data_IF_247091818414
#
_entry.id   IF_247091818414
#
_cell.length_a   1.000
_cell.length_b   1.000
_cell.length_c   1.000
_cell.angle_alpha   90.00
_cell.angle_beta   90.00
_cell.angle_gamma   90.00
#
_symmetry.space_group_name_H-M   'P 1'
#
loop_
_entity.id
_entity.type
_entity.pdbx_description
1 polymer ?
#
# COMPACT_ATOMS: atom_id res chain seq x y z
N UNK A 1 -17.93 20.73 20.56
CA UNK A 1 -16.84 20.20 19.56
C UNK A 1 -17.86 18.95 18.85
N UNK A 2 -18.40 18.47 17.86
CA UNK A 2 -18.87 17.65 17.35
C UNK A 2 -18.32 16.29 16.97
N UNK A 3 -18.98 15.86 17.82
CA UNK A 3 -18.12 14.47 17.50
C UNK A 3 -18.73 13.82 16.47
N UNK A 4 -17.93 13.04 15.48
CA UNK A 4 -17.97 12.60 14.13
C UNK A 4 -18.79 11.38 14.43
N UNK A 5 -20.21 10.96 13.89
CA UNK A 5 -20.28 9.69 14.20
C UNK A 5 -20.51 9.13 12.69
N UNK A 6 -19.83 7.88 12.95
CA UNK A 6 -19.42 7.34 10.61
C UNK A 6 -20.57 7.00 10.73
N UNK A 7 -21.69 6.51 11.27
CA UNK A 7 -23.04 6.27 10.93
C UNK A 7 -23.75 7.52 9.58
N UNK A 8 -23.22 8.93 10.69
CA UNK A 8 -24.03 9.78 10.21
C UNK A 8 -23.16 10.01 8.56
N UNK A 9 -21.99 10.19 8.97
CA UNK A 9 -21.08 9.94 7.54
C UNK A 9 -21.04 9.08 6.38
N UNK A 10 -21.29 7.89 6.57
CA UNK A 10 -21.72 7.05 5.71
C UNK A 10 -22.72 7.13 4.93
N UNK A 11 -23.98 7.54 5.66
CA UNK A 11 -25.34 7.82 5.32
C UNK A 11 -25.14 9.04 3.95
N UNK A 12 -24.63 10.14 4.94
CA UNK A 12 -24.18 11.45 4.20
C UNK A 12 -23.23 11.02 2.40
N UNK A 13 -22.44 10.28 3.03
CA UNK A 13 -21.43 9.78 1.37
C UNK A 13 -22.48 9.30 0.89
N UNK A 14 -23.64 8.19 0.97
CA UNK A 14 -24.52 7.35 0.11
C UNK A 14 -25.09 8.70 -0.83
N UNK A 15 -25.83 9.77 0.57
CA UNK A 15 -26.64 10.78 -0.35
C UNK A 15 -26.08 11.58 -1.28
N UNK A 16 -24.79 12.10 -1.28
CA UNK A 16 -23.70 12.43 -1.98
C UNK A 16 -23.18 11.60 -3.37
N UNK A 17 -23.61 10.22 -3.22
CA UNK A 17 -22.97 9.70 -4.39
C UNK A 17 -24.51 9.20 -5.44
N UNK A 18 -25.34 9.26 -4.77
CA UNK A 18 -26.92 9.22 -5.38
C UNK A 18 -27.05 10.60 -6.42
N UNK A 19 -26.76 11.89 -5.25
CA UNK A 19 -26.93 13.27 -6.26
C UNK A 19 -26.22 13.52 -7.17
N UNK A 20 -24.51 12.66 -7.05
CA UNK A 20 -23.97 12.85 -7.81
C UNK A 20 -23.76 12.69 -9.56
N UNK A 21 -23.72 14.32 -10.40
CA UNK A 21 -24.21 14.30 -11.76
C UNK A 21 -23.79 13.54 -12.70
N UNK A 22 -22.30 12.45 -12.24
CA UNK A 22 -22.00 11.88 -12.64
C UNK A 22 -21.94 10.38 -12.29
N UNK A 23 -22.12 9.15 -12.72
CA UNK A 23 -21.80 7.95 -11.76
C UNK A 23 -20.93 7.95 -11.61
N UNK A 24 -20.45 7.79 -9.75
CA UNK A 24 -19.25 7.67 -9.00
C UNK A 24 -18.37 5.93 -9.43
N UNK A 25 -19.39 5.19 -9.40
CA UNK A 25 -19.35 3.55 -9.52
C UNK A 25 -18.24 3.41 -10.89
N UNK A 26 -18.72 4.15 -11.98
CA UNK A 26 -18.16 4.01 -13.33
C UNK A 26 -16.95 4.73 -13.47
N UNK A 27 -16.36 6.02 -12.16
CA UNK A 27 -15.22 6.61 -12.36
C UNK A 27 -14.37 5.58 -11.30
N UNK A 28 -15.27 4.88 -10.43
CA UNK A 28 -14.00 3.61 -9.62
C UNK A 28 -13.96 2.47 -10.58
N UNK A 29 -14.57 2.19 -11.61
CA UNK A 29 -14.72 0.60 -12.58
C UNK A 29 -13.06 1.61 -13.18
N UNK A 30 -13.28 2.29 -14.22
CA UNK A 30 -11.83 2.82 -14.67
C UNK A 30 -10.66 2.82 -14.52
N UNK A 31 -10.99 3.60 -12.67
CA UNK A 31 -9.68 4.20 -12.21
C UNK A 31 -8.89 2.29 -11.38
N UNK A 32 -9.74 1.10 -11.16
CA UNK A 32 -9.84 0.27 -10.67
C UNK A 32 -9.20 -0.88 -12.05
N UNK A 33 -10.05 -0.98 -12.98
CA UNK A 33 -9.58 -1.48 -14.07
C UNK A 33 -8.05 -1.04 -14.91
N UNK A 34 -7.66 0.10 -15.11
CA UNK A 34 -6.87 0.86 -15.27
C UNK A 34 -5.39 0.30 -14.50
N UNK A 35 -5.32 0.20 -13.13
CA UNK A 35 -4.58 -0.32 -12.19
C UNK A 35 -4.33 -1.88 -12.16
N UNK A 36 -4.94 -2.63 -12.22
CA UNK A 36 -5.74 -3.92 -12.31
C UNK A 36 -4.92 -4.63 -13.71
N UNK A 37 -5.26 -3.53 -14.96
CA UNK A 37 -4.74 -4.28 -15.93
C UNK A 37 -3.52 -3.78 -16.19
N UNK A 38 -2.69 -3.18 -15.56
CA UNK A 38 -1.45 -2.64 -15.55
C UNK A 38 -0.79 -3.71 -14.92
N UNK A 39 -1.19 -4.53 -13.92
CA UNK A 39 -0.82 -5.61 -13.00
C UNK A 39 -0.95 -6.72 -13.66
N UNK A 40 -1.97 -7.00 -13.97
CA UNK A 40 -1.52 -8.57 -15.15
C UNK A 40 -1.23 -8.16 -16.15
N UNK A 41 -0.52 -7.00 -16.76
CA UNK A 41 0.39 -7.03 -17.79
C UNK A 41 1.80 -7.45 -17.44
N UNK A 42 1.84 -6.70 -16.40
CA UNK A 42 3.01 -7.72 -15.46
C UNK A 42 3.38 -8.92 -15.35
N UNK A 43 2.10 -9.17 -15.18
CA UNK A 43 1.57 -10.87 -14.46
C UNK A 43 2.04 -11.58 -15.75
N UNK A 44 1.23 -11.60 -17.37
CA UNK A 44 1.42 -11.93 -18.07
C UNK A 44 3.01 -11.94 -19.06
N UNK A 45 3.67 -10.74 -18.65
CA UNK A 45 4.99 -10.62 -19.29
C UNK A 45 5.66 -11.84 -18.22
N UNK A 46 6.03 -11.49 -17.30
CA UNK A 46 6.46 -12.57 -15.99
C UNK A 46 6.00 -14.09 -16.54
N UNK A 47 4.85 -14.45 -17.10
CA UNK A 47 4.60 -16.18 -16.88
C UNK A 47 5.04 -16.24 -18.58
N UNK A 48 5.34 -15.38 -19.46
CA UNK A 48 5.85 -15.68 -20.64
C UNK A 48 7.32 -15.93 -20.64
N UNK A 49 8.06 -15.05 -19.76
CA UNK A 49 9.17 -15.03 -20.10
C UNK A 49 9.70 -15.98 -19.02
N UNK A 50 9.12 -16.85 -18.01
CA UNK A 50 9.30 -18.58 -17.02
C UNK A 50 9.24 -19.48 -18.11
N UNK A 51 8.10 -19.30 -18.96
CA UNK A 51 7.95 -20.33 -19.85
C UNK A 51 8.80 -20.49 -21.25
N UNK A 52 9.50 -19.16 -21.72
CA UNK A 52 10.37 -19.14 -22.67
C UNK A 52 11.89 -19.55 -21.82
N UNK A 53 11.84 -19.13 -20.71
CA UNK A 53 13.24 -19.61 -20.12
C UNK A 53 13.38 -21.38 -19.37
N UNK A 54 12.41 -22.12 -19.67
CA UNK A 54 12.13 -23.38 -19.32
C UNK A 54 12.70 -24.23 -21.11
N UNK A 55 12.01 -23.46 -21.84
CA UNK A 55 12.27 -23.96 -23.53
C UNK A 55 13.60 -23.50 -24.08
N UNK A 56 13.71 -22.70 -23.87
CA UNK A 56 15.61 -22.35 -24.68
C UNK A 56 16.61 -22.57 -24.25
N UNK A 57 17.77 -23.49 -24.45
CA UNK A 57 18.65 -23.98 -23.80
C UNK A 57 20.03 -23.12 -25.11
N UNK A 58 19.91 -22.56 -25.41
CA UNK A 58 20.50 -21.36 -26.50
C UNK A 58 21.34 -20.14 -26.29
N UNK A 59 22.46 -19.89 -26.96
CA UNK A 59 22.79 -18.66 -27.00
C UNK A 59 22.02 -17.52 -27.72
N UNK A 60 21.05 -17.98 -28.72
CA UNK A 60 19.51 -17.02 -28.86
C UNK A 60 18.88 -16.76 -28.16
N UNK A 61 18.57 -17.64 -26.64
CA UNK A 61 17.89 -17.48 -25.98
C UNK A 61 17.76 -16.48 -24.45
N UNK A 62 19.47 -16.53 -24.44
CA UNK A 62 20.33 -14.92 -23.43
C UNK A 62 19.61 -13.93 -24.17
N UNK A 63 19.80 -13.46 -25.52
CA UNK A 63 19.83 -12.56 -25.88
C UNK A 63 18.00 -11.38 -25.52
N UNK A 64 17.10 -12.45 -26.13
CA UNK A 64 15.91 -12.63 -25.72
C UNK A 64 15.37 -12.56 -24.31
N UNK A 65 16.19 -13.26 -23.17
CA UNK A 65 15.64 -12.94 -21.96
C UNK A 65 15.97 -11.93 -21.49
N UNK A 66 17.60 -11.28 -21.88
CA UNK A 66 17.75 -9.83 -21.25
C UNK A 66 16.59 -8.75 -21.88
N UNK A 67 16.05 -8.93 -23.37
CA UNK A 67 14.91 -7.94 -23.58
C UNK A 67 13.80 -7.86 -22.53
N UNK A 68 13.83 -8.79 -22.68
CA UNK A 68 12.46 -9.30 -21.99
C UNK A 68 12.43 -9.10 -20.61
N UNK A 69 13.49 -9.17 -19.60
CA UNK A 69 13.53 -8.65 -18.16
C UNK A 69 13.85 -7.25 -18.42
N UNK A 70 14.61 -6.63 -19.43
CA UNK A 70 14.14 -5.12 -19.43
C UNK A 70 13.25 -4.71 -19.47
N UNK A 71 12.27 -5.03 -20.23
CA UNK A 71 10.90 -4.72 -20.49
C UNK A 71 10.15 -4.73 -19.41
N UNK A 72 10.54 -6.11 -18.67
CA UNK A 72 9.52 -6.33 -17.23
C UNK A 72 10.04 -5.38 -16.33
N UNK A 73 11.60 -4.92 -15.88
CA UNK A 73 11.77 -4.07 -14.76
C UNK A 73 11.55 -2.55 -15.12
N UNK A 74 11.46 -2.37 -16.36
CA UNK A 74 11.17 -0.67 -16.98
C UNK A 74 9.14 -0.61 -16.47
N UNK A 75 8.51 -1.57 -17.01
CA UNK A 75 6.97 -1.61 -17.09
C UNK A 75 6.47 -1.99 -15.59
N UNK A 76 7.69 -2.65 -14.50
CA UNK A 76 6.96 -2.09 -13.07
C UNK A 76 7.92 -1.15 -11.95
N UNK A 77 8.47 -0.23 -12.92
CA UNK A 77 9.13 0.69 -12.27
C UNK A 77 8.05 1.92 -12.95
N UNK A 78 7.58 1.92 -13.81
CA UNK A 78 6.75 2.70 -14.80
C UNK A 78 4.90 2.54 -13.63
N UNK A 79 4.61 1.23 -12.91
CA UNK A 79 3.99 0.94 -12.65
C UNK A 79 3.99 1.73 -11.63
N UNK A 80 5.05 1.29 -10.85
CA UNK A 80 5.22 1.66 -9.35
C UNK A 80 5.53 3.28 -8.97
N UNK A 81 5.90 3.47 -10.21
CA UNK A 81 5.90 5.56 -9.99
C UNK A 81 4.60 5.69 -10.51
N UNK A 82 4.19 5.30 -11.62
CA UNK A 82 2.31 5.86 -11.86
C UNK A 82 1.21 5.48 -11.19
N UNK A 83 1.08 4.67 -10.05
CA UNK A 83 0.04 4.06 -9.30
C UNK A 83 -0.31 5.48 -8.62
N UNK A 84 0.57 5.70 -7.35
CA UNK A 84 0.55 6.45 -6.73
C UNK A 84 0.22 8.05 -7.07
N UNK A 85 0.19 8.29 -8.43
CA UNK A 85 -0.40 9.38 -9.05
C UNK A 85 -2.09 9.01 -9.86
N UNK A 86 -2.15 7.98 -9.99
CA UNK A 86 -3.31 7.34 -10.12
C UNK A 86 -4.36 7.36 -9.70
N UNK A 87 -4.27 6.99 -8.11
CA UNK A 87 -4.81 6.77 -6.70
C UNK A 87 -4.78 8.48 -5.80
N UNK A 88 -3.92 9.08 -6.42
CA UNK A 88 -4.44 10.60 -5.77
C UNK A 88 -5.35 11.73 -6.81
N UNK A 89 -5.48 11.08 -8.03
CA UNK A 89 -6.51 11.12 -9.27
C UNK A 89 -8.22 11.35 -8.41
N UNK A 90 -8.26 9.75 -7.88
CA UNK A 90 -9.61 9.19 -7.37
C UNK A 90 -10.01 9.24 -6.16
N UNK A 91 -8.76 9.84 -5.00
CA UNK A 91 -8.88 10.80 -3.71
C UNK A 91 -9.26 12.36 -4.27
N UNK A 92 -9.04 12.80 -5.34
CA UNK A 92 -9.28 14.02 -5.87
C UNK A 92 -10.97 13.99 -6.08
N UNK A 93 -11.19 13.08 -6.68
CA UNK A 93 -12.85 12.59 -7.38
C UNK A 93 -13.67 12.59 -6.27
N UNK A 94 -13.39 11.61 -5.19
CA UNK A 94 -13.70 11.59 -4.12
C UNK A 94 -13.96 13.05 -2.92
N UNK A 95 -12.64 13.98 -2.99
CA UNK A 95 -13.10 15.32 -2.36
C UNK A 95 -14.15 15.83 -3.30
N UNK A 96 -14.40 15.76 -4.33
CA UNK A 96 -15.41 16.79 -5.26
C UNK A 96 -16.97 16.05 -4.51
N UNK A 97 -17.05 14.55 -4.85
CA UNK A 97 -18.07 14.08 -4.17
C UNK A 97 -18.50 14.30 -2.83
N UNK A 98 -17.65 14.61 -2.03
CA UNK A 98 -17.76 15.17 -1.21
C UNK A 98 -18.37 16.15 -0.97
N UNK A 99 -18.07 17.58 -1.73
CA UNK A 99 -18.52 19.00 -1.68
C UNK A 99 -20.23 18.39 -2.68
N UNK A 100 -20.34 17.68 -3.33
CA UNK A 100 -21.51 17.77 -3.65
C UNK A 100 -21.22 18.32 -5.44
N UNK A 101 -19.85 18.03 -6.11
CA UNK A 101 -18.99 18.56 -6.94
C UNK A 101 -19.55 17.56 -8.03
N UNK A 102 -19.17 17.73 -9.40
CA UNK A 102 -18.97 16.95 -10.61
C UNK A 102 -17.47 16.59 -10.49
N UNK A 103 -17.81 15.36 -10.76
CA UNK A 103 -15.82 14.33 -10.86
C UNK A 103 -16.36 13.58 -11.68
N UNK A 104 -15.07 13.62 -13.19
CA UNK A 104 -15.19 13.26 -14.28
C UNK A 104 -13.76 12.50 -14.17
N UNK A 105 -13.68 12.12 -15.38
CA UNK A 105 -12.04 10.96 -16.02
C UNK A 105 -11.39 12.01 -15.81
N UNK A 106 -11.04 13.62 -16.29
CA UNK A 106 -10.14 14.26 -16.16
C UNK A 106 -9.58 14.48 -15.05
N UNK A 107 -10.46 14.03 -13.54
CA UNK A 107 -10.26 14.72 -12.20
C UNK A 107 -9.36 13.39 -11.67
N UNK A 108 -9.13 11.97 -12.75
CA UNK A 108 -8.32 11.03 -12.13
C UNK A 108 -6.91 11.64 -13.10
N UNK A 109 -6.51 11.84 -13.40
CA UNK A 109 -5.24 12.59 -14.21
C UNK A 109 -4.99 14.05 -13.47
N UNK A 110 -5.51 14.35 -12.15
CA UNK A 110 -5.11 15.56 -11.16
C UNK A 110 -4.20 15.51 -10.37
N UNK A 111 -4.00 13.37 -10.12
CA UNK A 111 -2.42 13.61 -9.51
C UNK A 111 -1.27 13.52 -10.35
N UNK A 112 -1.43 13.67 -11.78
CA UNK A 112 -0.37 13.91 -12.62
C UNK A 112 -0.22 15.26 -12.72
N UNK A 113 -1.08 15.87 -13.03
CA UNK A 113 -1.42 17.50 -12.97
C UNK A 113 -0.08 18.10 -11.73
N UNK A 114 -0.44 17.61 -10.41
CA UNK A 114 0.56 18.11 -9.50
C UNK A 114 1.45 16.97 -8.77
N UNK A 115 2.44 16.75 -9.92
CA UNK A 115 3.56 15.84 -9.79
C UNK A 115 4.23 15.98 -8.39
N UNK A 116 5.07 17.22 -8.88
CA UNK A 116 5.57 17.57 -7.70
C UNK A 116 5.40 17.66 -6.38
N UNK A 117 4.12 17.90 -6.05
CA UNK A 117 3.22 17.84 -4.56
C UNK A 117 3.06 16.68 -4.64
N UNK A 118 2.53 15.87 -5.13
CA UNK A 118 2.31 14.42 -4.55
C UNK A 118 3.61 13.36 -4.77
N UNK A 119 4.64 13.88 -5.60
CA UNK A 119 5.70 13.36 -5.39
C UNK A 119 6.54 12.99 -4.44
N UNK A 120 6.94 14.51 -3.69
CA UNK A 120 7.28 15.01 -2.25
C UNK A 120 6.45 14.50 -1.12
N UNK A 121 5.42 14.95 -1.22
CA UNK A 121 4.66 13.90 -0.15
C UNK A 121 4.90 12.24 0.32
N UNK A 122 4.72 11.70 -1.22
CA UNK A 122 4.85 10.27 -1.04
C UNK A 122 6.57 9.90 -0.50
N UNK A 123 7.93 11.15 -1.07
CA UNK A 123 8.90 10.60 -0.35
C UNK A 123 9.35 11.01 0.82
N UNK A 124 8.30 12.10 1.22
CA UNK A 124 8.80 12.46 2.90
C UNK A 124 7.88 11.94 3.75
N UNK A 125 6.78 11.39 3.28
CA UNK A 125 6.14 10.45 4.12
C UNK A 125 6.85 8.98 3.80
N UNK A 126 7.45 8.11 3.23
CA UNK A 126 8.07 6.99 2.66
C UNK A 126 9.23 7.06 3.62
N UNK A 127 10.17 8.24 3.10
CA UNK A 127 11.42 8.55 4.67
C UNK A 127 10.91 8.11 6.01
N UNK A 128 9.99 9.31 6.00
CA UNK A 128 9.59 8.81 7.56
C UNK A 128 9.55 7.58 7.89
N UNK A 129 8.31 6.77 7.61
CA UNK A 129 7.59 5.69 7.76
C UNK A 129 9.13 4.67 8.05
N UNK A 130 10.48 4.82 6.60
CA UNK A 130 11.84 3.79 6.81
C UNK A 130 12.38 4.71 8.04
N UNK A 131 12.70 5.35 8.23
CA UNK A 131 13.19 5.66 9.33
C UNK A 131 12.56 5.53 10.37
N UNK A 132 11.17 5.95 10.92
CA UNK A 132 10.61 4.82 11.93
C UNK A 132 10.82 3.41 12.01
N UNK A 133 10.54 2.32 10.69
CA UNK A 133 11.42 1.01 10.63
C UNK A 133 12.69 0.92 10.87
N UNK A 134 13.61 1.59 10.58
CA UNK A 134 15.12 1.67 11.15
C UNK A 134 15.10 1.79 12.68
N UNK A 135 14.29 2.83 13.22
CA UNK A 135 14.67 2.90 14.78
C UNK A 135 13.69 1.44 15.60
N UNK A 136 12.38 1.33 15.38
CA UNK A 136 11.62 0.07 15.64
C UNK A 136 12.28 -1.04 15.33
N UNK A 137 13.18 -1.17 14.57
CA UNK A 137 13.92 -2.66 13.77
C UNK A 137 15.03 -2.41 15.50
N UNK A 138 16.30 -1.64 15.37
CA UNK A 138 16.86 -1.21 16.94
C UNK A 138 16.17 -1.52 18.34
N UNK A 139 15.28 -1.07 18.21
CA UNK A 139 14.66 -1.30 19.72
C UNK A 139 14.12 -2.46 20.06
N UNK A 140 13.69 -2.93 18.96
CA UNK A 140 13.32 -4.81 18.93
C UNK A 140 14.48 -5.46 19.16
N UNK A 141 15.40 -5.32 18.34
CA UNK A 141 16.71 -6.31 18.62
C UNK A 141 16.96 -6.03 20.04
N UNK A 142 17.48 -4.79 20.90
CA UNK A 142 17.48 -4.64 21.61
C UNK A 142 16.19 -5.35 22.90
N UNK A 143 15.41 -4.92 22.62
CA UNK A 143 13.79 -5.35 23.64
C UNK A 143 14.22 -6.92 23.59
N UNK A 144 14.55 -7.74 22.35
CA UNK A 144 14.11 -8.99 22.17
C UNK A 144 15.98 -9.71 22.61
N UNK A 145 17.08 -9.08 23.18
CA UNK A 145 17.99 -9.52 23.72
C UNK A 145 17.68 -9.77 25.30
N UNK A 146 16.76 -8.86 25.52
CA UNK A 146 16.68 -8.89 26.72
C UNK A 146 15.90 -10.34 27.22
N UNK A 147 15.49 -10.94 26.42
CA UNK A 147 14.12 -11.83 26.40
C UNK A 147 14.71 -13.02 26.69
N UNK A 148 14.59 -14.27 27.30
CA UNK A 148 15.44 -15.91 27.27
C UNK A 148 14.96 -16.14 25.75
N UNK A 149 13.92 -15.54 24.31
CA UNK A 149 13.96 -16.22 23.50
C UNK A 149 15.31 -16.01 22.48
N UNK A 150 16.17 -15.10 23.21
CA UNK A 150 17.63 -14.66 21.96
C UNK A 150 18.51 -15.64 22.77
N UNK A 151 18.74 -16.44 23.99
CA UNK A 151 18.82 -17.79 23.94
C UNK A 151 18.87 -19.45 22.28
N UNK A 152 17.73 -19.20 22.31
CA UNK A 152 17.30 -20.11 21.22
C UNK A 152 17.32 -19.55 20.13
N UNK A 153 17.43 -18.50 19.58
CA UNK A 153 18.15 -17.87 18.48
C UNK A 153 19.57 -17.66 18.24
N UNK A 154 20.93 -17.91 19.59
CA UNK A 154 21.94 -18.25 19.22
C UNK A 154 22.24 -19.73 19.09
N UNK A 155 21.41 -20.28 19.85
CA UNK A 155 21.79 -22.11 19.83
C UNK A 155 21.71 -22.43 18.47
N UNK A 156 20.33 -21.81 17.61
CA UNK A 156 20.00 -22.16 16.34
C UNK A 156 21.10 -21.78 15.27
N UNK A 157 21.93 -20.13 15.60
CA UNK A 157 22.85 -19.74 15.20
C UNK A 157 24.26 -20.04 15.30
N UNK A 158 24.73 -20.64 16.27
CA UNK A 158 25.87 -21.24 17.07
C UNK A 158 26.33 -21.97 15.25
N UNK A 159 25.90 -22.82 14.65
CA UNK A 159 26.33 -23.46 13.84
C UNK A 159 26.82 -22.31 12.31
N UNK A 160 26.40 -21.64 12.77
CA UNK A 160 26.39 -20.63 11.08
C UNK A 160 27.36 -19.57 11.45
N UNK A 161 27.50 -19.24 12.59
CA UNK A 161 28.50 -17.88 13.05
C UNK A 161 29.65 -18.75 12.62
N UNK A 162 29.93 -20.25 13.64
CA UNK A 162 31.21 -21.02 13.49
C UNK A 162 31.80 -21.26 12.26
N UNK A 163 31.08 -21.74 11.08
CA UNK A 163 31.12 -21.64 9.84
C UNK A 163 31.34 -20.67 9.36
N UNK A 164 31.28 -19.17 9.87
CA UNK A 164 31.40 -18.40 9.21
C UNK A 164 32.61 -17.58 7.98
N UNK A 165 33.72 -18.62 8.83
CA UNK A 165 35.04 -18.59 7.86
C UNK A 165 34.98 -19.32 6.74
N UNK A 166 34.59 -20.06 7.00
CA UNK A 166 34.84 -21.30 5.89
C UNK A 166 33.04 -21.48 4.86
N UNK A 167 33.11 -20.59 3.34
CA UNK A 167 32.50 -21.11 2.37
C UNK A 167 31.63 -22.49 2.08
N UNK A 168 32.83 -23.28 2.47
CA UNK A 168 32.29 -24.53 2.14
C UNK A 168 31.74 -25.44 3.01
N UNK A 169 31.97 -25.08 4.97
CA UNK A 169 30.85 -25.38 5.76
C UNK A 169 29.76 -24.69 5.60
N UNK A 170 29.80 -23.51 5.15
CA UNK A 170 28.44 -22.69 5.53
C UNK A 170 27.71 -23.49 4.56
N UNK A 171 27.87 -23.78 3.04
CA UNK A 171 27.22 -24.59 2.39
C UNK A 171 26.45 -25.72 2.79
N UNK A 172 27.30 -26.83 3.30
CA UNK A 172 26.71 -27.83 4.38
C UNK A 172 26.12 -27.71 5.10
N UNK A 173 26.14 -26.50 5.58
CA UNK A 173 25.58 -26.63 7.10
C UNK A 173 23.84 -25.46 6.74
N UNK A 174 23.99 -24.96 5.51
CA UNK A 174 22.75 -24.19 5.04
C UNK A 174 21.42 -25.65 4.80
N UNK A 175 21.31 -26.28 5.55
CA UNK A 175 19.77 -26.71 4.82
C UNK A 175 18.51 -26.59 5.03
N UNK A 176 17.37 -27.03 4.57
CA UNK A 176 16.05 -26.41 4.44
C UNK A 176 15.89 -26.54 6.18
N UNK A 177 16.32 -28.05 6.72
CA UNK A 177 15.66 -27.69 8.24
C UNK A 177 16.13 -26.25 8.90
N UNK A 178 17.94 -26.38 9.17
CA UNK A 178 18.42 -25.35 9.75
C UNK A 178 17.22 -24.06 9.16
N UNK A 179 17.03 -23.67 7.79
CA UNK A 179 16.37 -22.59 7.67
C UNK A 179 14.62 -22.31 8.41
N UNK A 180 14.54 -23.80 8.50
CA UNK A 180 13.11 -23.76 9.29
C UNK A 180 13.05 -23.08 10.76
N UNK A 181 13.77 -23.78 11.43
CA UNK A 181 14.53 -23.45 12.39
C UNK A 181 14.81 -22.32 13.27
N UNK A 182 15.34 -21.47 12.45
CA UNK A 182 15.92 -20.04 12.31
C UNK A 182 14.86 -19.22 12.31
N UNK A 183 13.38 -19.68 10.96
CA UNK A 183 12.51 -18.80 10.74
C UNK A 183 11.59 -18.50 12.02
N UNK A 184 11.08 -20.32 12.72
CA UNK A 184 10.86 -20.60 13.90
C UNK A 184 11.24 -19.28 15.06
N UNK A 185 12.38 -19.41 15.65
CA UNK A 185 13.59 -19.07 16.41
C UNK A 185 13.64 -17.34 16.16
N UNK A 186 13.17 -16.54 14.89
CA UNK A 186 12.43 -15.65 14.90
C UNK A 186 11.55 -14.69 14.96
N UNK A 187 10.35 -15.49 15.17
CA UNK A 187 9.20 -15.44 15.09
C UNK A 187 8.93 -14.85 16.41
N UNK A 188 9.51 -14.85 17.88
CA UNK A 188 9.60 -14.09 18.92
C UNK A 188 9.71 -12.35 18.19
N UNK A 189 10.83 -12.58 17.66
CA UNK A 189 11.72 -11.11 16.94
C UNK A 189 10.56 -10.38 16.46
N UNK A 190 9.85 -10.84 15.54
CA UNK A 190 8.91 -10.39 14.14
C UNK A 190 7.70 -10.06 15.23
N UNK A 191 7.05 -10.61 16.30
CA UNK A 191 5.88 -10.31 17.07
C UNK A 191 6.50 -9.13 17.59
N UNK A 192 7.22 -8.92 18.60
CA UNK A 192 8.03 -7.47 19.08
C UNK A 192 8.13 -6.56 18.14
N UNK A 193 8.88 -6.58 17.19
CA UNK A 193 8.96 -5.63 16.03
C UNK A 193 7.58 -5.30 15.27
N UNK A 194 6.63 -5.87 15.08
CA UNK A 194 5.43 -5.89 14.76
C UNK A 194 4.36 -5.01 15.74
N UNK A 195 4.17 -5.63 17.10
CA UNK A 195 4.19 -4.86 17.65
C UNK A 195 4.64 -3.47 18.04
N UNK A 196 5.94 -3.24 18.18
CA UNK A 196 6.59 -2.02 18.19
C UNK A 196 6.17 -1.00 16.96
N UNK A 197 6.19 -1.95 16.23
CA UNK A 197 6.19 -1.15 14.75
C UNK A 197 4.51 -0.51 14.60
N UNK A 198 3.72 -1.30 14.79
CA UNK A 198 2.27 -0.88 15.08
C UNK A 198 1.96 0.36 15.95
N UNK A 199 2.51 0.24 17.44
CA UNK A 199 2.40 0.98 18.22
C UNK A 199 2.93 2.26 18.03
N UNK A 200 3.80 2.67 17.19
CA UNK A 200 4.58 3.78 16.68
C UNK A 200 3.85 4.79 15.71
N UNK A 201 4.28 3.40 14.55
CA UNK A 201 3.40 3.84 13.03
C UNK A 201 1.74 4.16 12.84
N UNK A 202 1.09 3.22 13.83
CA UNK A 202 -0.41 3.43 13.29
C UNK A 202 -0.67 5.16 14.02
N UNK A 203 -0.39 5.74 15.07
CA UNK A 203 -0.80 7.45 15.44
C UNK A 203 -0.05 8.29 14.66
N UNK A 204 1.12 7.76 13.94
CA UNK A 204 1.39 8.92 12.61
C UNK A 204 0.42 8.49 11.83
N UNK A 205 0.41 7.37 11.19
CA UNK A 205 -0.49 7.04 9.77
C UNK A 205 -1.76 7.94 10.20
N UNK A 206 -2.03 7.27 11.42
CA UNK A 206 -4.04 8.64 11.21
C UNK A 206 -3.67 10.13 11.52
N UNK A 207 -2.66 10.67 12.36
CA UNK A 207 -2.06 11.91 12.11
C UNK A 207 -2.05 12.61 10.43
N UNK A 208 -1.33 11.70 9.95
CA UNK A 208 -0.61 12.04 8.36
C UNK A 208 -1.83 11.84 7.73
N UNK A 209 -3.34 10.90 7.60
CA UNK A 209 -4.72 10.59 6.63
C UNK A 209 -4.46 11.58 5.72
N UNK A 210 -4.89 12.78 6.50
CA UNK A 210 -5.25 13.58 5.65
C UNK A 210 -4.60 14.47 4.49
N UNK A 211 -3.20 14.31 4.85
CA UNK A 211 -2.04 15.16 3.87
C UNK A 211 -2.75 14.85 2.18
N UNK A 212 -3.05 13.45 2.31
CA UNK A 212 -3.51 13.45 0.46
C UNK A 212 -4.41 14.49 -0.16
N UNK A 213 -5.45 14.74 0.90
CA UNK A 213 -6.49 15.06 1.08
C UNK A 213 -6.23 16.63 0.37
N UNK A 214 -5.63 17.13 1.24
CA UNK A 214 -4.86 18.57 1.53
C UNK A 214 -4.02 19.13 0.38
N UNK A 215 -3.04 17.60 -0.14
CA UNK A 215 -2.38 17.84 -1.61
C UNK A 215 -2.92 18.04 -2.38
N UNK A 216 -4.56 17.36 -2.80
CA UNK A 216 -5.37 17.38 -3.98
C UNK A 216 -6.01 18.68 -3.77
N UNK A 217 -6.66 19.74 -2.30
CA UNK A 217 -7.14 20.76 -2.25
C UNK A 217 -6.03 21.86 -2.65
N UNK A 218 -4.55 21.50 -2.83
CA UNK A 218 -3.52 23.06 -3.34
C UNK A 218 -2.90 22.96 -2.56
N UNK A 219 -2.28 22.23 -1.47
CA UNK A 219 -1.36 22.29 -0.56
C UNK A 219 -0.05 21.87 -0.91
N UNK A 220 0.75 22.39 -0.27
CA UNK A 220 2.47 22.01 -1.02
C UNK A 220 2.75 20.53 0.24
N UNK A 221 3.75 19.87 -0.19
CA UNK A 221 3.77 18.38 0.53
C UNK A 221 4.11 18.47 1.90
N UNK A 222 4.48 19.96 2.18
CA UNK A 222 5.35 19.57 3.86
C UNK A 222 4.00 20.42 4.82
N UNK A 223 3.10 21.42 3.63
CA UNK A 223 1.97 22.30 4.67
C UNK A 223 0.95 21.32 4.47
N UNK A 224 0.25 20.00 3.69
CA UNK A 224 -0.09 19.48 3.88
C UNK A 224 -0.24 18.04 4.90
N UNK A 225 0.90 17.93 5.18
CA UNK A 225 1.64 16.96 6.41
C UNK A 225 0.95 18.03 7.88
N UNK A 226 2.03 18.70 7.42
CA UNK A 226 1.40 20.07 8.72
C UNK A 226 0.01 20.30 9.00
N UNK A 227 -0.99 20.28 8.27
CA UNK A 227 -2.19 20.62 8.21
C UNK A 227 -2.88 19.24 8.74
N UNK A 228 -2.70 18.17 8.32
CA UNK A 228 -3.06 16.81 8.44
C UNK A 228 -3.23 16.54 10.51
N UNK A 229 -1.95 16.90 10.48
CA UNK A 229 -1.55 16.74 11.74
C UNK A 229 -2.18 17.86 12.78
N UNK A 230 -2.41 19.00 12.39
CA UNK A 230 -3.59 19.56 13.16
C UNK A 230 -4.29 19.53 13.52
N UNK A 231 -5.27 19.16 12.54
CA UNK A 231 -6.36 18.68 11.75
C UNK A 231 -6.89 17.48 12.95
N UNK A 232 -6.17 16.63 12.85
CA UNK A 232 -6.38 15.27 13.41
C UNK A 232 -5.86 15.22 15.04
N UNK A 233 -5.24 16.52 15.72
CA UNK A 233 -4.57 16.42 16.91
C UNK A 233 -6.04 16.23 17.26
N UNK A 234 -6.20 15.81 18.58
CA UNK A 234 -6.95 14.74 19.65
C UNK A 234 -8.41 14.26 18.36
N UNK A 235 -8.04 14.03 17.38
CA UNK A 235 -9.42 13.63 17.03
C UNK A 235 -9.55 12.09 16.33
N UNK A 236 -7.67 11.63 16.22
CA UNK A 236 -7.48 10.43 15.96
C UNK A 236 -8.45 9.12 16.18
N UNK A 237 -9.16 9.12 17.63
CA UNK A 237 -9.63 7.85 17.79
C UNK A 237 -11.02 8.12 16.76
N UNK A 238 -11.17 9.25 16.25
CA UNK A 238 -12.41 9.42 15.95
C UNK A 238 -12.30 8.82 14.20
N UNK A 239 -10.80 8.92 13.57
CA UNK A 239 -10.40 8.51 12.70
C UNK A 239 -10.28 6.43 12.47
N UNK A 240 -9.90 6.32 13.97
CA UNK A 240 -10.18 4.66 13.88
C UNK A 240 -11.12 4.45 13.91
N UNK A 241 -12.42 5.13 14.55
CA UNK A 241 -13.61 4.59 14.62
C UNK A 241 -14.42 4.26 13.13
N UNK A 242 -14.20 5.04 12.41
CA UNK A 242 -14.61 5.43 11.09
C UNK A 242 -13.60 4.45 10.26
N UNK A 243 -12.83 4.01 10.34
CA UNK A 243 -11.65 2.87 9.66
C UNK A 243 -12.36 1.31 10.43
N UNK A 244 -12.78 1.41 11.50
CA UNK A 244 -13.23 0.30 12.08
C UNK A 244 -15.03 0.14 11.78
N UNK A 245 -15.54 1.34 11.31
CA UNK A 245 -16.68 1.24 10.71
C UNK A 245 -16.97 0.51 9.64
N UNK A 246 -16.17 0.13 8.44
CA UNK A 246 -15.53 -0.62 7.42
C UNK A 246 -14.63 -1.92 7.26
N UNK A 247 -14.67 -2.47 8.72
CA UNK A 247 -13.54 -3.03 8.63
C UNK A 247 -14.05 -4.73 7.93
N UNK A 248 -15.30 -4.68 8.02
CA UNK A 248 -15.66 -5.74 6.66
C UNK A 248 -15.27 -5.75 5.51
N UNK A 249 -15.15 -4.33 4.87
CA UNK A 249 -14.58 -4.02 3.54
C UNK A 249 -13.65 -4.23 3.33
N UNK A 250 -12.45 -3.94 4.31
CA UNK A 250 -10.85 -4.37 4.85
C UNK A 250 -10.75 -6.10 4.78
N UNK A 251 -11.79 -7.02 5.60
CA UNK A 251 -11.74 -8.52 5.45
C UNK A 251 -11.91 -8.52 4.15
N UNK A 252 -13.01 -8.08 3.37
CA UNK A 252 -13.31 -8.63 1.92
C UNK A 252 -11.75 -8.31 1.08
N UNK A 253 -11.03 -6.96 1.39
CA UNK A 253 -9.76 -7.07 0.72
C UNK A 253 -9.07 -7.99 0.94
N UNK A 254 -8.38 -8.22 2.37
CA UNK A 254 -7.90 -9.49 2.77
C UNK A 254 -7.93 -10.57 1.89
N UNK A 255 -9.80 -10.89 2.09
CA UNK A 255 -9.66 -12.36 1.23
C UNK A 255 -9.36 -12.53 0.03
N UNK A 256 -9.59 -10.98 -1.08
CA UNK A 256 -9.52 -11.27 -2.51
C UNK A 256 -7.82 -11.28 -2.46
N UNK A 257 -6.98 -10.61 -1.72
CA UNK A 257 -5.46 -10.37 -1.37
C UNK A 257 -5.33 -12.75 -1.36
N UNK A 258 -5.87 -12.95 -0.30
CA UNK A 258 -5.87 -14.51 0.26
C UNK A 258 -5.83 -15.28 -1.50
N UNK A 259 -7.01 -14.66 -2.30
CA UNK A 259 -7.50 -15.57 -2.90
C UNK A 259 -6.21 -15.35 -3.84
N UNK A 260 -5.58 -14.58 -4.37
CA UNK A 260 -4.66 -14.17 -5.48
C UNK A 260 -3.14 -15.13 -5.00
N UNK A 261 -3.04 -15.42 -3.59
CA UNK A 261 -2.37 -16.54 -3.23
C UNK A 261 -2.04 -17.97 -2.94
N UNK A 262 -3.64 -18.13 -3.55
CA UNK A 262 -4.48 -19.17 -3.45
C UNK A 262 -3.01 -20.61 -3.94
N UNK A 263 -2.08 -20.12 -4.91
CA UNK A 263 -1.74 -21.36 -5.05
C UNK A 263 -0.22 -21.23 -4.08
N UNK A 264 0.10 -20.98 -3.25
CA UNK A 264 0.68 -20.66 -2.27
C UNK A 264 -0.12 -21.34 -0.62
N UNK A 265 -1.25 -20.80 -0.29
CA UNK A 265 -2.01 -21.28 0.89
C UNK A 265 -2.63 -22.69 0.74
N UNK A 266 -3.50 -22.99 -0.52
CA UNK A 266 -4.22 -24.27 -0.72
C UNK A 266 -3.07 -25.40 -0.86
N UNK A 267 -2.05 -25.54 -1.68
CA UNK A 267 -0.65 -26.64 -1.14
C UNK A 267 -0.06 -26.64 0.41
N UNK A 268 -0.04 -25.19 0.93
CA UNK A 268 0.29 -25.53 2.23
C UNK A 268 -0.66 -26.11 3.35
N UNK A 269 -2.14 -25.92 2.88
CA UNK A 269 -3.22 -27.10 3.55
C UNK A 269 -3.23 -28.54 2.91
N UNK A 270 -2.74 -28.69 2.32
CA UNK A 270 -2.69 -29.87 2.13
C UNK A 270 -3.38 -30.18 0.20
N UNK A 271 -4.24 -29.63 -0.14
CA UNK A 271 -4.60 -29.18 -1.19
C UNK A 271 -4.26 -29.24 -2.58
N UNK A 272 -3.80 -30.39 -3.22
CA UNK A 272 -2.89 -30.13 -4.62
C UNK A 272 -3.79 -29.86 -5.84
N UNK A 273 -3.36 -29.37 -6.58
CA UNK A 273 -3.89 -29.42 -8.07
C UNK A 273 -3.48 -30.05 -9.11
N UNK A 274 -4.80 -30.19 -10.23
CA UNK A 274 -4.26 -31.06 -11.20
C UNK A 274 -3.60 -29.81 -12.20
N UNK A 275 -3.10 -28.51 -11.83
CA UNK A 275 -2.48 -28.07 -12.69
C UNK A 275 -0.69 -27.77 -12.36
N UNK A 276 0.19 -27.24 -13.95
CA UNK A 276 1.11 -26.81 -13.77
C UNK A 276 1.07 -25.45 -11.81
N UNK A 277 2.11 -25.27 -11.51
CA UNK A 277 2.46 -24.02 -10.78
C UNK A 277 2.37 -23.05 -11.17
N UNK A 278 2.82 -22.69 -12.34
CA UNK A 278 2.88 -21.60 -13.01
C UNK A 278 1.55 -20.72 -13.57
N UNK A 279 0.26 -22.37 -13.81
CA UNK A 279 -0.89 -22.13 -14.40
C UNK A 279 -1.60 -21.81 -13.34
N UNK A 280 -1.87 -22.47 -11.42
CA UNK A 280 -2.15 -22.42 -11.02
C UNK A 280 -2.14 -20.63 -10.29
N UNK A 281 -0.74 -20.39 -10.35
CA UNK A 281 -0.62 -18.87 -9.96
C UNK A 281 -1.18 -17.77 -10.80
N UNK A 282 -1.01 -18.11 -12.35
CA UNK A 282 -1.57 -17.33 -13.05
C UNK A 282 -3.45 -17.18 -12.80
N UNK A 283 -3.95 -18.37 -12.84
CA UNK A 283 -5.58 -18.22 -12.38
C UNK A 283 -6.24 -17.55 -10.93
N UNK A 284 -5.27 -18.21 -10.08
CA UNK A 284 -5.52 -17.03 -8.59
C UNK A 284 -5.75 -16.22 -8.65
N UNK A 285 -4.52 -15.61 -9.28
CA UNK A 285 -3.81 -13.97 -9.57
C UNK A 285 -5.42 -13.30 -10.39
N UNK A 286 -5.25 -14.21 -11.67
CA UNK A 286 -6.71 -13.58 -12.16
C UNK A 286 -8.00 -13.56 -11.31
N UNK A 287 -8.30 -14.73 -10.70
CA UNK A 287 -9.59 -14.87 -9.75
C UNK A 287 -9.79 -13.48 -8.47
N UNK A 288 -8.67 -13.53 -8.27
CA UNK A 288 -8.23 -12.26 -6.70
C UNK A 288 -8.47 -10.97 -7.24
N UNK A 289 -8.07 -10.68 -8.81
CA UNK A 289 -7.59 -9.45 -9.54
C UNK A 289 -9.24 -9.06 -9.61
N UNK A 290 -10.04 -10.11 -10.30
CA UNK A 290 -11.40 -9.71 -10.55
C UNK A 290 -12.42 -10.07 -8.87
N UNK A 291 -12.28 -10.47 -8.26
CA UNK A 291 -12.89 -10.43 -6.76
C UNK A 291 -12.51 -8.79 -5.98
N UNK A 292 -11.10 -8.60 -6.56
CA UNK A 292 -10.46 -6.98 -6.17
C UNK A 292 -11.63 -5.81 -6.62
N UNK A 293 -11.74 -6.36 -8.19
CA UNK A 293 -12.43 -5.39 -9.30
C UNK A 293 -13.62 -4.82 -8.34
N UNK A 294 -14.66 -6.43 -8.75
CA UNK A 294 -16.06 -6.22 -8.05
C UNK A 294 -16.26 -5.71 -7.22
N UNK A 295 -15.57 -5.42 -5.86
CA UNK A 295 -15.28 -5.32 -4.25
C UNK A 295 -15.13 -3.66 -4.85
N UNK A 296 -14.21 -3.16 -5.12
CA UNK A 296 -13.47 -2.24 -4.92
C UNK A 296 -14.88 -1.16 -5.96
N UNK A 297 -14.97 -1.58 -7.04
CA UNK A 297 -16.35 -1.02 -7.78
C UNK A 297 -17.18 -0.27 -7.24
N UNK A 298 -17.88 -1.88 -6.40
CA UNK A 298 -18.71 -1.66 -5.48
C UNK A 298 -18.89 -0.19 -4.25
N UNK A 299 -18.17 -0.59 -3.46
CA UNK A 299 -17.53 0.42 -2.17
C UNK A 299 -16.60 1.34 -2.04
N UNK A 300 -15.57 1.63 -2.99
CA UNK A 300 -14.23 2.29 -2.86
C UNK A 300 -14.93 3.80 -3.03
N UNK A 301 -15.70 3.94 -3.98
CA UNK A 301 -16.65 5.21 -3.99
C UNK A 301 -16.97 6.00 -2.95
N UNK A 302 -18.15 5.04 -1.88
CA UNK A 302 -18.34 5.29 -0.60
C UNK A 302 -17.98 5.61 0.38
N UNK A 303 -16.76 4.67 0.29
CA UNK A 303 -15.60 4.68 1.85
C UNK A 303 -14.45 5.83 1.18
N UNK A 304 -13.95 6.45 0.58
CA UNK A 304 -13.28 7.68 -0.19
C UNK A 304 -14.23 8.77 0.11
N UNK A 305 -15.71 8.59 -0.08
CA UNK A 305 -16.46 10.23 -0.17
C UNK A 305 -16.64 10.09 1.56
N UNK A 306 -16.57 9.23 2.38
CA UNK A 306 -16.48 9.44 4.05
C UNK A 306 -15.38 9.69 4.55
N UNK A 307 -14.36 9.78 3.71
CA UNK A 307 -13.03 10.39 4.20
C UNK A 307 -13.18 11.90 3.49
N UNK A 308 -13.43 11.93 2.35
CA UNK A 308 -13.56 13.31 1.66
C UNK A 308 -14.61 14.14 2.75
N UNK A 309 -15.84 14.04 3.11
CA UNK A 309 -16.53 14.13 4.66
C UNK A 309 -15.66 14.36 5.73
N UNK A 310 -14.86 13.26 6.40
CA UNK A 310 -14.09 13.62 7.42
C UNK A 310 -13.05 14.47 7.29
N UNK A 311 -12.16 14.78 6.59
CA UNK A 311 -11.68 15.82 5.98
C UNK A 311 -12.00 17.03 6.04
N UNK A 312 -13.22 17.58 5.68
CA UNK A 312 -14.16 18.70 5.19
C UNK A 312 -14.52 18.96 7.09
N UNK A 313 -14.95 17.93 7.95
CA UNK A 313 -15.56 18.12 9.14
C UNK A 313 -14.63 18.34 10.24
N UNK A 314 -12.94 17.91 9.96
CA UNK A 314 -12.39 18.39 10.54
C UNK A 314 -11.51 19.80 10.28
N UNK A 315 -11.88 20.42 9.48
CA UNK A 315 -11.99 22.24 9.38
C UNK A 315 -10.17 22.02 8.66
N UNK A 316 -10.16 21.09 7.68
CA UNK A 316 -8.62 21.39 6.78
C UNK A 316 -9.38 22.52 6.22
N UNK A 317 -9.13 24.09 5.88
CA UNK A 317 -9.48 24.61 5.23
C UNK A 317 -8.43 24.64 4.16
N UNK A 318 -8.78 24.75 3.00
CA UNK A 318 -8.43 25.25 1.79
C UNK A 318 -7.73 26.37 1.61
N UNK A 319 -6.53 25.94 1.23
CA UNK A 319 -5.31 27.21 1.47
C UNK A 319 -6.49 28.37 0.26
N UNK A 320 -6.42 29.61 0.67
CA UNK A 320 -7.16 30.71 0.61
C UNK A 320 -6.16 31.62 -0.71
N UNK A 321 -7.17 31.58 -1.87
CA UNK A 321 -6.70 32.00 -3.32
C UNK A 321 -5.55 32.74 -3.38
N UNK A 322 -4.86 33.44 -2.00
CA UNK A 322 -4.18 34.69 -1.60
C UNK A 322 -2.96 33.62 -0.80
N UNK A 323 -3.11 32.28 -0.97
CA UNK A 323 -1.47 31.48 0.08
C UNK A 323 -1.31 30.95 -1.20
N UNK A 324 -2.20 30.39 -2.37
CA UNK A 324 -1.81 29.92 -3.66
C UNK A 324 -0.91 30.66 -4.51
N UNK A 325 -1.18 32.15 -4.33
CA UNK A 325 -0.47 33.16 -5.65
C UNK A 325 1.15 33.29 -4.95
N UNK A 326 0.94 33.46 -3.86
CA UNK A 326 2.69 33.34 -3.06
C UNK A 326 4.10 32.53 -4.02
N UNK A 327 4.72 33.02 -4.66
CA UNK A 327 5.79 32.18 -5.30
C UNK A 327 6.66 31.29 -3.80
N UNK A 328 6.66 29.86 -4.08
CA UNK A 328 7.27 29.41 -3.18
C UNK A 328 8.95 29.28 -2.88
N UNK A 329 9.28 30.52 -3.50
CA UNK A 329 10.69 30.97 -2.97
C UNK A 329 10.90 31.62 -1.52
N UNK A 330 9.81 31.86 -0.84
CA UNK A 330 10.15 33.32 0.18
C UNK A 330 9.51 32.84 1.33
N UNK A 331 10.04 31.85 1.83
CA UNK A 331 10.10 31.65 3.32
C UNK A 331 11.68 30.42 3.98
N UNK A 332 12.96 30.83 3.20
CA UNK A 332 13.67 30.47 4.07
C UNK A 332 14.69 31.85 4.67
N UNK A 333 14.25 32.65 5.42
CA UNK A 333 14.41 33.50 5.95
C UNK A 333 13.80 34.26 7.20
N UNK A 334 13.63 32.74 8.08
CA UNK A 334 13.66 33.79 9.49
C UNK A 334 14.09 32.23 10.78
#
# INVERSE_FOLDING_TARGET
MSTIQPSVLRRQAGDMLQKAPYDPKRLVLIHTSVALGASLLVTIVNYILNQQIAGTGGLSGMGLRSVLSTVQVVLELAILVGTPFWEFGLLFAALRWARGEKADFQNLLQGFRRFGSVLALRLLRGGLFILMGIAVIQLSSTVFLLTPFSKSLLEVMEPVITAAGNPQQLEAILTPELLVSVMEACIPLMLIAGALYALIALPVFYRLRFADFAVMDGAGAVSAMVQSVRATRKKSLQLVKLDFSFWWFYLLQLLCVAISYGNIILPALGITFPFSEDMALFLFYVLGSLCQLLLLWQYQASVLTCYGLAYGAFGVRPPTPREQSLPHTATWNA
#
